data_IF_545611902142
#
_entry.id   IF_545611902142
#
_cell.length_a   1.000
_cell.length_b   1.000
_cell.length_c   1.000
_cell.angle_alpha   90.00
_cell.angle_beta   90.00
_cell.angle_gamma   90.00
#
_symmetry.space_group_name_H-M   'P 1'
#
loop_
_entity.id
_entity.type
_entity.pdbx_description
1 polymer ?
#
# COMPACT_ATOMS: atom_id res chain seq x y z
N UNK A 1 -14.51 -10.34 17.83
CA UNK A 1 -14.97 -9.61 16.45
C UNK A 1 -14.52 -8.66 16.06
N UNK A 2 -13.66 -8.20 16.29
CA UNK A 2 -13.07 -6.82 16.05
C UNK A 2 -11.59 -6.88 14.66
N UNK A 3 -11.15 -8.42 14.39
CA UNK A 3 -9.79 -8.16 13.78
C UNK A 3 -11.03 -8.32 12.67
N UNK A 4 -11.57 -8.55 11.69
CA UNK A 4 -12.25 -8.74 10.84
C UNK A 4 -13.13 -7.61 10.36
N UNK A 5 -13.10 -6.71 10.94
CA UNK A 5 -13.87 -5.30 10.35
C UNK A 5 -13.04 -3.86 10.39
N UNK A 6 -11.83 -3.98 10.09
CA UNK A 6 -10.69 -3.11 9.97
C UNK A 6 -10.41 -3.79 8.45
N UNK A 7 -11.27 -3.17 7.55
CA UNK A 7 -10.98 -2.82 5.58
C UNK A 7 -10.26 -1.34 6.46
N UNK A 8 -8.55 -1.77 6.08
CA UNK A 8 -8.08 -0.63 6.05
C UNK A 8 -8.20 -0.17 4.47
N UNK A 9 -8.92 1.31 4.53
CA UNK A 9 -9.20 1.94 3.27
C UNK A 9 -7.84 2.83 3.43
N UNK A 10 -7.35 2.12 2.99
CA UNK A 10 -5.83 2.71 2.27
C UNK A 10 -5.88 2.70 0.89
N UNK A 11 -4.67 4.00 0.97
CA UNK A 11 -4.53 4.71 -0.27
C UNK A 11 -4.01 3.46 -1.45
N UNK A 12 -3.93 3.44 -2.69
CA UNK A 12 -3.11 2.63 -3.42
C UNK A 12 -1.71 3.22 -3.18
N UNK A 13 -0.29 2.13 -3.77
CA UNK A 13 0.55 2.80 -3.00
C UNK A 13 0.94 3.71 -4.42
N UNK A 14 0.47 3.99 -5.70
CA UNK A 14 0.96 5.17 -6.42
C UNK A 14 0.13 6.23 -5.84
N UNK A 15 -0.98 6.42 -5.41
CA UNK A 15 -1.68 7.37 -4.80
C UNK A 15 -0.79 8.22 -3.64
N UNK A 16 -0.32 7.14 -2.37
CA UNK A 16 0.08 7.58 -1.51
C UNK A 16 1.61 8.28 -2.01
N UNK A 17 2.21 7.44 -2.87
CA UNK A 17 3.52 8.48 -3.36
C UNK A 17 3.15 9.93 -4.18
N UNK A 18 2.11 10.36 -4.21
CA UNK A 18 1.99 12.05 -4.33
C UNK A 18 1.68 12.62 -3.36
N UNK A 19 2.03 12.07 -1.82
CA UNK A 19 1.91 12.54 -0.84
C UNK A 19 3.18 12.81 0.07
N UNK A 20 4.40 12.28 -0.38
CA UNK A 20 5.56 11.94 -0.24
C UNK A 20 6.50 13.38 -0.81
N UNK A 21 7.29 14.29 -0.50
CA UNK A 21 7.66 15.11 -0.63
C UNK A 21 8.94 15.01 -0.63
N UNK A 22 9.43 13.63 -0.42
CA UNK A 22 10.58 13.14 -0.25
C UNK A 22 11.16 12.06 -2.13
N UNK A 23 11.74 13.25 -3.33
CA UNK A 23 11.45 12.46 -4.23
C UNK A 23 11.82 10.64 -4.30
N UNK A 24 12.79 10.26 -3.24
CA UNK A 24 13.19 9.17 -3.99
C UNK A 24 12.75 8.00 -3.49
N UNK A 25 12.22 8.65 -2.01
CA UNK A 25 11.03 7.88 -1.55
C UNK A 25 9.56 7.97 -2.40
N UNK A 26 9.19 9.13 -2.69
CA UNK A 26 7.84 9.00 -3.72
C UNK A 26 7.93 7.37 -4.67
N UNK A 27 9.65 7.89 -5.27
CA UNK A 27 9.59 6.98 -6.24
C UNK A 27 10.14 5.50 -5.83
N UNK A 28 10.17 4.88 -4.54
CA UNK A 28 10.58 4.04 -3.99
C UNK A 28 9.32 3.26 -3.66
N UNK A 29 8.11 4.08 -3.30
CA UNK A 29 7.12 3.53 -3.03
C UNK A 29 5.61 3.37 -4.00
N UNK A 30 6.02 3.96 -5.34
CA UNK A 30 5.51 4.12 -6.47
C UNK A 30 5.93 2.76 -7.41
N UNK A 31 7.08 2.18 -6.89
CA UNK A 31 7.76 0.80 -7.48
C UNK A 31 7.86 -0.33 -6.93
N UNK A 32 7.47 0.02 -5.87
CA UNK A 32 7.04 -0.87 -4.68
C UNK A 32 6.23 -2.29 -5.42
N UNK A 33 6.48 -3.19 -5.77
CA UNK A 33 5.37 -4.52 -6.00
C UNK A 33 5.22 -5.21 -4.85
N UNK A 34 4.12 -5.10 -4.53
CA UNK A 34 3.15 -5.65 -3.05
C UNK A 34 2.92 -7.26 -3.78
N UNK A 35 3.44 -8.05 -3.16
CA UNK A 35 3.24 -9.40 -3.46
C UNK A 35 1.77 -9.83 -3.00
N UNK A 36 1.26 -10.05 -4.55
CA UNK A 36 -0.47 -10.85 -3.80
C UNK A 36 0.02 -11.92 -3.38
N UNK A 37 -0.37 -11.80 -2.46
CA UNK A 37 -0.49 -12.68 -0.93
C UNK A 37 -1.67 -13.97 -1.81
N UNK A 38 -0.89 -14.99 -1.86
CA UNK A 38 -2.25 -16.13 -2.81
C UNK A 38 -2.72 -16.79 -1.53
N UNK A 39 -3.83 -16.45 -1.23
CA UNK A 39 -4.48 -16.97 -0.19
C UNK A 39 -4.66 -18.60 -0.47
N UNK A 40 -3.68 -19.33 -0.05
CA UNK A 40 -3.65 -20.54 -0.84
C UNK A 40 -4.82 -21.33 0.99
N UNK A 41 -5.88 -21.22 0.29
CA UNK A 41 -6.97 -21.91 1.06
C UNK A 41 -6.69 -23.74 1.11
#
# INVERSE_FOLDING_TARGET
QEAKRRQRAGLAPADAAMLIDEPDLSTLVKTLKIPVQVDQA
#
